data_IF_425462872677
#
_entry.id   IF_425462872677
#
_cell.length_a   1.000
_cell.length_b   1.000
_cell.length_c   1.000
_cell.angle_alpha   90.00
_cell.angle_beta   90.00
_cell.angle_gamma   90.00
#
_symmetry.space_group_name_H-M   'P 1'
#
loop_
_entity.id
_entity.type
_entity.pdbx_description
1 polymer ?
#
# COMPACT_ATOMS: atom_id res chain seq x y z
N UNK A 1 -21.25 18.54 -81.32
CA UNK A 1 -21.02 17.48 -82.22
C UNK A 1 -21.09 16.06 -81.61
N UNK A 2 -21.92 15.33 -81.60
CA UNK A 2 -22.17 14.19 -82.61
C UNK A 2 -21.47 13.12 -82.01
N UNK A 3 -22.41 12.12 -81.29
CA UNK A 3 -23.75 11.27 -81.58
C UNK A 3 -23.01 9.91 -81.32
N UNK A 4 -23.64 9.13 -80.14
CA UNK A 4 -25.42 8.21 -80.81
C UNK A 4 -24.53 7.15 -81.24
N UNK A 5 -25.17 6.15 -80.69
CA UNK A 5 -26.31 4.91 -80.69
C UNK A 5 -25.48 3.52 -79.88
N UNK A 6 -26.85 3.32 -79.00
CA UNK A 6 -27.57 1.64 -78.91
C UNK A 6 -27.17 0.95 -79.40
N UNK A 7 -27.03 -0.38 -79.18
CA UNK A 7 -28.63 -0.85 -79.04
C UNK A 7 -28.38 -2.17 -77.83
N UNK A 8 -30.13 -2.70 -78.08
CA UNK A 8 -29.90 -4.01 -76.77
C UNK A 8 -29.82 -5.07 -77.55
N UNK A 9 -29.68 -6.34 -76.62
CA UNK A 9 -30.35 -7.43 -76.86
C UNK A 9 -30.24 -8.57 -75.69
N UNK A 10 -31.19 -9.16 -75.05
CA UNK A 10 -31.64 -9.99 -74.22
C UNK A 10 -31.15 -11.21 -74.44
N UNK A 11 -30.54 -12.46 -73.90
CA UNK A 11 -31.03 -13.66 -73.32
C UNK A 11 -30.60 -14.39 -72.25
N UNK A 12 -31.58 -14.82 -71.53
CA UNK A 12 -32.23 -15.69 -70.84
C UNK A 12 -31.33 -16.90 -70.69
N UNK A 13 -30.95 -17.56 -69.86
CA UNK A 13 -31.22 -18.69 -69.31
C UNK A 13 -30.73 -19.44 -68.15
N UNK A 14 -31.56 -19.67 -67.14
CA UNK A 14 -31.66 -20.77 -66.20
C UNK A 14 -30.55 -21.22 -65.07
N UNK A 15 -30.76 -20.70 -63.52
CA UNK A 15 -30.82 -21.75 -62.48
C UNK A 15 -29.20 -23.02 -62.51
N UNK A 16 -29.01 -23.14 -61.64
CA UNK A 16 -28.65 -24.16 -60.40
C UNK A 16 -28.65 -23.54 -59.22
N UNK A 17 -29.11 -23.71 -58.08
CA UNK A 17 -28.66 -23.82 -57.02
C UNK A 17 -27.21 -24.35 -56.02
N UNK A 18 -26.95 -23.73 -55.50
CA UNK A 18 -25.57 -23.98 -54.32
C UNK A 18 -26.01 -23.27 -53.23
N UNK A 19 -27.16 -24.30 -52.37
CA UNK A 19 -27.23 -23.47 -50.59
C UNK A 19 -25.48 -23.79 -50.48
N UNK A 20 -25.06 -22.63 -49.94
CA UNK A 20 -23.79 -22.52 -49.10
C UNK A 20 -24.56 -21.79 -47.89
N UNK A 21 -24.86 -22.70 -47.22
CA UNK A 21 -24.94 -22.49 -45.13
C UNK A 21 -23.26 -21.99 -45.15
N UNK A 22 -23.29 -20.78 -45.15
CA UNK A 22 -22.55 -19.83 -44.33
C UNK A 22 -22.99 -20.03 -42.59
N UNK A 23 -22.66 -20.81 -42.07
CA UNK A 23 -22.33 -20.86 -40.46
C UNK A 23 -21.84 -19.61 -39.81
N UNK A 24 -22.56 -18.57 -39.60
CA UNK A 24 -22.30 -17.23 -39.09
C UNK A 24 -22.19 -17.73 -37.95
N UNK A 25 -20.66 -17.93 -37.54
CA UNK A 25 -19.64 -18.00 -36.30
C UNK A 25 -20.42 -16.09 -35.41
N UNK A 26 -20.94 -15.79 -35.06
CA UNK A 26 -21.08 -15.24 -33.95
C UNK A 26 -19.31 -14.22 -33.73
N UNK A 27 -19.15 -13.15 -34.27
CA UNK A 27 -18.12 -12.41 -33.93
C UNK A 27 -18.18 -11.88 -32.66
N UNK A 28 -17.43 -12.65 -32.04
CA UNK A 28 -17.25 -11.46 -30.65
C UNK A 28 -16.48 -10.50 -30.84
N UNK A 29 -16.89 -9.50 -31.16
CA UNK A 29 -16.45 -8.30 -31.82
C UNK A 29 -16.81 -7.60 -30.50
N UNK A 30 -15.63 -7.17 -29.77
CA UNK A 30 -15.51 -6.09 -29.41
C UNK A 30 -16.21 -5.70 -27.74
N UNK A 31 -15.11 -5.74 -26.77
CA UNK A 31 -15.58 -4.93 -25.99
C UNK A 31 -14.75 -4.01 -25.70
N UNK A 32 -15.26 -2.78 -26.91
CA UNK A 32 -14.45 -1.25 -27.27
C UNK A 32 -15.19 -0.82 -26.51
N UNK A 33 -14.53 -0.18 -24.94
CA UNK A 33 -15.27 1.52 -24.66
C UNK A 33 -15.57 0.71 -23.07
N UNK A 34 -15.82 -0.35 -22.94
CA UNK A 34 -16.31 -0.11 -21.41
C UNK A 34 -15.53 0.50 -19.96
N UNK A 35 -15.58 1.81 -19.95
CA UNK A 35 -14.75 2.53 -18.92
C UNK A 35 -15.10 1.38 -17.63
N UNK A 36 -13.85 1.38 -17.15
CA UNK A 36 -13.87 0.04 -16.35
C UNK A 36 -14.10 1.17 -14.75
N UNK A 37 -14.77 0.50 -13.93
CA UNK A 37 -15.33 1.18 -12.39
C UNK A 37 -13.95 1.71 -12.12
N UNK A 38 -14.18 3.35 -11.30
CA UNK A 38 -12.64 3.52 -10.76
C UNK A 38 -12.54 3.66 -9.17
N UNK A 39 -12.22 3.75 -9.04
CA UNK A 39 -11.40 3.86 -7.49
C UNK A 39 -10.74 4.91 -6.94
N UNK A 40 -10.77 5.95 -6.36
CA UNK A 40 -9.67 7.39 -5.65
C UNK A 40 -9.15 6.55 -4.55
N UNK A 41 -7.89 6.41 -4.80
CA UNK A 41 -7.29 5.99 -3.55
C UNK A 41 -6.08 6.66 -2.90
N UNK A 42 -6.35 7.49 -2.00
CA UNK A 42 -5.02 8.07 -1.12
C UNK A 42 -4.53 7.74 -0.22
N UNK A 43 -2.55 7.26 -0.73
CA UNK A 43 -1.78 7.09 -0.22
C UNK A 43 -0.19 8.15 0.57
N UNK A 44 0.01 7.89 1.23
CA UNK A 44 2.02 8.61 1.51
C UNK A 44 2.52 7.97 0.75
N UNK A 45 3.54 8.71 0.55
CA UNK A 45 5.27 7.67 -0.09
C UNK A 45 4.43 6.70 -1.18
N UNK A 46 4.19 7.40 -2.26
CA UNK A 46 4.12 6.40 -3.40
C UNK A 46 5.27 5.72 -3.81
N UNK A 47 6.07 6.13 -3.85
CA UNK A 47 7.50 5.27 -3.89
C UNK A 47 7.75 4.29 -3.37
N UNK A 48 6.89 4.49 -1.68
CA UNK A 48 7.93 3.65 -0.49
C UNK A 48 7.56 1.91 -0.57
N UNK A 49 8.43 1.16 -0.11
CA UNK A 49 8.47 -0.39 -0.32
C UNK A 49 7.17 -0.68 0.40
N UNK A 50 6.76 0.63 1.63
CA UNK A 50 5.87 0.30 2.14
C UNK A 50 4.43 -0.19 1.41
N UNK A 51 4.14 0.59 0.38
CA UNK A 51 2.98 0.01 -1.10
C UNK A 51 3.42 -0.17 -2.29
N UNK A 52 4.38 -1.00 -2.12
CA UNK A 52 5.00 -1.90 -3.18
C UNK A 52 3.68 -2.92 -3.98
N UNK A 53 3.09 -3.45 -2.74
CA UNK A 53 2.22 -4.37 -3.20
C UNK A 53 0.91 -3.48 -4.23
N UNK A 54 0.87 -2.50 -3.75
CA UNK A 54 -0.51 -1.61 -4.63
C UNK A 54 0.47 -1.09 -6.26
N UNK A 55 2.03 -1.06 -6.07
CA UNK A 55 2.69 -0.71 -7.29
C UNK A 55 2.78 -1.96 -8.45
N UNK A 56 3.01 -3.14 -7.76
CA UNK A 56 3.02 -4.35 -8.19
C UNK A 56 1.92 -4.49 -8.60
N UNK A 57 0.34 -4.54 -8.13
CA UNK A 57 -0.52 -4.81 -9.13
C UNK A 57 -0.85 -3.81 -9.85
N UNK A 58 -0.81 -2.32 -9.81
CA UNK A 58 -0.97 -1.66 -10.73
C UNK A 58 -0.11 -2.10 -12.26
N UNK A 59 1.29 -2.09 -11.92
CA UNK A 59 2.64 -2.23 -13.12
C UNK A 59 2.16 -3.63 -14.20
N UNK A 60 1.89 -4.75 -13.21
CA UNK A 60 1.44 -5.66 -13.50
C UNK A 60 -0.17 -6.25 -13.93
N UNK A 61 -0.61 -4.98 -14.34
CA UNK A 61 -2.44 -4.53 -14.42
C UNK A 61 -3.15 -6.02 -13.68
N UNK A 62 -3.13 -5.98 -12.91
CA UNK A 62 -3.97 -6.92 -11.58
C UNK A 62 -4.81 -5.86 -11.56
N UNK A 63 -5.21 -4.56 -11.53
CA UNK A 63 -6.17 -4.42 -11.30
C UNK A 63 -7.29 -4.05 -12.26
N UNK A 64 -6.52 -4.04 -14.12
CA UNK A 64 -7.23 -3.57 -14.78
C UNK A 64 -7.67 -5.29 -15.16
N UNK A 65 -7.02 -6.51 -14.83
CA UNK A 65 -7.28 -8.01 -15.10
C UNK A 65 -8.69 -8.05 -14.37
N UNK A 66 -8.59 -7.53 -13.28
CA UNK A 66 -9.76 -7.49 -12.09
C UNK A 66 -11.37 -6.43 -12.21
N UNK A 67 -10.86 -6.03 -13.79
CA UNK A 67 -12.13 -4.85 -14.17
C UNK A 67 -12.45 -3.92 -13.33
N UNK A 68 -11.04 -3.33 -12.63
CA UNK A 68 -11.10 -2.08 -12.19
C UNK A 68 -9.78 -0.79 -12.31
N UNK A 69 -10.06 0.06 -12.23
CA UNK A 69 -9.27 1.43 -12.60
C UNK A 69 -8.69 1.68 -11.24
N UNK A 70 -7.84 2.00 -10.76
CA UNK A 70 -7.21 2.93 -9.81
C UNK A 70 -7.09 4.64 -9.79
N UNK A 71 -8.13 5.50 -9.64
CA UNK A 71 -7.27 6.83 -9.12
C UNK A 71 -6.16 7.23 -8.21
N UNK A 72 -5.13 7.32 -8.53
CA UNK A 72 -4.46 7.63 -7.55
C UNK A 72 -4.18 8.70 -6.81
N UNK A 73 -4.13 8.86 -5.86
CA UNK A 73 -4.22 10.01 -4.91
C UNK A 73 -2.76 10.39 -3.65
N UNK A 74 -1.69 10.63 -4.50
CA UNK A 74 -0.48 10.35 -3.39
C UNK A 74 -0.51 12.02 -2.41
N UNK A 75 0.00 11.63 -1.35
CA UNK A 75 0.05 12.97 -0.46
C UNK A 75 1.42 12.70 -0.09
N UNK A 76 1.49 13.70 1.47
CA UNK A 76 3.08 14.36 1.91
C UNK A 76 3.18 13.06 3.34
N UNK A 77 1.98 12.51 3.73
CA UNK A 77 2.09 11.65 5.12
C UNK A 77 0.95 10.91 4.87
N UNK A 78 0.87 10.23 5.52
CA UNK A 78 -0.21 9.40 5.99
C UNK A 78 -1.45 10.16 6.99
N UNK A 79 -1.13 11.12 7.44
CA UNK A 79 -2.54 11.82 8.00
C UNK A 79 -2.84 12.52 6.99
N UNK A 80 -2.35 13.36 6.35
CA UNK A 80 -2.68 13.78 4.87
C UNK A 80 -3.51 12.70 3.98
N UNK A 81 -3.46 11.65 3.99
CA UNK A 81 -3.80 10.74 3.17
C UNK A 81 -5.11 10.22 3.98
N UNK A 82 -5.39 10.09 5.21
CA UNK A 82 -6.26 10.01 6.06
C UNK A 82 -7.61 10.77 5.69
N UNK A 83 -6.97 12.19 5.79
CA UNK A 83 -7.49 13.62 5.65
C UNK A 83 -8.36 13.59 4.19
N UNK A 84 -7.77 12.82 3.08
CA UNK A 84 -7.92 12.80 1.79
C UNK A 84 -9.47 12.53 2.16
N UNK A 85 -9.60 11.01 2.68
CA UNK A 85 -10.72 10.13 2.70
C UNK A 85 -11.83 10.66 3.64
N UNK A 86 -11.30 11.83 4.63
CA UNK A 86 -12.22 12.02 5.38
C UNK A 86 -12.84 13.17 4.63
N UNK A 87 -12.52 13.64 4.11
CA UNK A 87 -12.89 15.04 2.97
C UNK A 87 -13.81 14.90 1.75
N UNK A 88 -13.75 13.20 1.60
CA UNK A 88 -14.30 12.41 0.60
C UNK A 88 -13.00 13.37 -0.69
N UNK A 89 -11.94 13.27 -0.90
CA UNK A 89 -11.83 13.25 -2.23
C UNK A 89 -11.02 11.74 -2.58
N UNK A 90 -10.50 10.85 -1.90
CA UNK A 90 -10.89 9.87 -2.00
C UNK A 90 -11.76 9.00 -1.43
N UNK A 91 -12.06 7.61 -1.64
CA UNK A 91 -12.69 6.55 -1.69
C UNK A 91 -12.07 5.41 -0.39
N UNK A 92 -10.71 5.44 -0.81
CA UNK A 92 -9.93 3.95 0.10
C UNK A 92 -9.01 4.73 0.25
N UNK A 93 -8.18 4.54 1.23
CA UNK A 93 -6.87 4.91 2.05
C UNK A 93 -5.91 3.83 2.04
N UNK A 94 -4.78 3.31 1.37
CA UNK A 94 -4.02 2.44 1.67
C UNK A 94 -2.67 3.41 2.51
N UNK A 95 -2.75 2.99 3.96
CA UNK A 95 -2.25 3.46 5.26
C UNK A 95 -2.29 2.30 6.38
N UNK A 96 -1.08 3.10 7.34
CA UNK A 96 -1.25 2.40 8.51
C UNK A 96 -2.60 1.94 9.21
N UNK A 97 -2.43 0.59 9.99
CA UNK A 97 -3.65 -0.04 10.86
C UNK A 97 -4.14 0.96 11.41
N UNK A 98 -2.89 1.59 12.02
CA UNK A 98 -3.28 2.25 13.34
C UNK A 98 -4.35 3.55 13.46
N UNK A 99 -4.10 4.23 12.15
CA UNK A 99 -5.34 4.78 11.77
C UNK A 99 -6.77 4.60 11.89
N UNK A 100 -7.07 3.40 12.26
CA UNK A 100 -8.47 2.62 12.18
C UNK A 100 -8.62 2.82 13.52
N UNK A 101 -7.97 2.40 14.78
CA UNK A 101 -7.89 2.78 16.59
C UNK A 101 -8.34 4.08 16.37
N UNK A 102 -8.14 5.45 15.62
CA UNK A 102 -8.17 6.71 15.83
C UNK A 102 -9.77 7.18 14.81
N UNK A 103 -9.86 6.65 14.65
CA UNK A 103 -11.17 6.81 13.57
C UNK A 103 -12.57 6.05 14.04
N UNK A 104 -12.29 5.01 15.12
CA UNK A 104 -13.06 4.41 15.78
C UNK A 104 -13.53 4.61 17.20
N UNK A 105 -12.06 5.74 17.83
CA UNK A 105 -12.38 6.46 18.72
C UNK A 105 -13.46 7.93 18.53
N UNK A 106 -13.44 8.02 17.24
CA UNK A 106 -13.77 9.64 17.21
C UNK A 106 -15.47 8.97 16.24
N UNK A 107 -15.86 7.06 16.78
CA UNK A 107 -17.05 6.47 15.64
C UNK A 107 -17.32 6.32 14.42
N UNK A 108 -16.26 6.72 13.78
CA UNK A 108 -16.19 6.49 12.25
C UNK A 108 -16.06 5.39 12.07
N UNK A 109 -17.38 4.41 11.45
CA UNK A 109 -17.05 3.32 11.28
C UNK A 109 -16.12 2.57 9.89
N UNK A 110 -14.87 2.85 9.66
CA UNK A 110 -14.02 2.36 8.93
C UNK A 110 -13.42 1.14 9.53
N UNK A 111 -13.54 0.27 8.22
CA UNK A 111 -12.84 -1.26 8.05
C UNK A 111 -11.47 -1.28 7.22
N UNK A 112 -10.37 -2.03 7.49
CA UNK A 112 -9.41 -2.41 6.44
C UNK A 112 -10.21 -3.90 6.46
N UNK A 113 -9.62 -3.67 4.80
CA UNK A 113 -10.62 -5.22 4.37
C UNK A 113 -9.42 -5.92 2.98
N UNK A 114 -7.85 -5.12 3.14
CA UNK A 114 -6.80 -5.83 2.70
C UNK A 114 -5.87 -5.47 3.57
N UNK A 115 -5.07 -6.84 4.51
CA UNK A 115 -3.72 -6.52 4.96
C UNK A 115 -2.63 -6.68 4.12
N UNK A 116 -1.84 -5.54 3.88
CA UNK A 116 -0.48 -5.93 3.03
C UNK A 116 0.53 -5.69 3.79
N UNK A 117 0.82 -6.01 4.98
CA UNK A 117 2.36 -6.30 5.72
C UNK A 117 1.82 -6.60 6.94
N UNK A 118 2.50 -6.98 7.76
CA UNK A 118 2.63 -7.84 9.25
C UNK A 118 3.42 -7.19 9.78
N UNK A 119 3.79 -6.12 9.33
CA UNK A 119 5.06 -4.65 10.45
C UNK A 119 4.63 -3.70 10.31
N UNK A 120 4.99 -2.85 10.78
CA UNK A 120 4.94 -1.34 10.67
C UNK A 120 5.91 -1.22 9.40
N UNK A 121 7.03 -1.81 9.17
CA UNK A 121 8.09 -1.53 8.07
C UNK A 121 8.53 0.08 8.36
N UNK A 122 8.94 0.34 9.63
CA UNK A 122 9.38 1.79 9.69
C UNK A 122 10.79 1.71 10.87
N UNK A 123 11.83 2.64 10.31
CA UNK A 123 13.01 2.81 11.62
C UNK A 123 13.12 4.13 12.42
N UNK A 124 14.23 4.10 13.00
CA UNK A 124 14.52 5.07 13.38
C UNK A 124 15.97 5.19 13.31
N UNK A 125 16.77 6.30 13.27
CA UNK A 125 18.06 6.61 13.31
C UNK A 125 18.89 7.44 13.42
N UNK A 126 19.90 7.82 14.41
CA UNK A 126 20.67 8.99 14.71
C UNK A 126 21.63 9.50 13.39
N UNK A 127 21.26 10.10 13.38
CA UNK A 127 22.72 11.22 12.12
C UNK A 127 23.97 11.27 12.65
N UNK A 128 24.77 10.27 11.87
CA UNK A 128 26.64 10.33 11.72
C UNK A 128 27.41 11.63 12.03
N UNK A 129 26.14 12.73 11.21
CA UNK A 129 27.26 14.13 11.11
C UNK A 129 26.45 14.99 12.33
N UNK A 130 25.34 14.58 13.39
CA UNK A 130 26.14 15.35 14.66
C UNK A 130 26.60 15.38 15.40
N UNK A 131 28.05 14.60 15.41
CA UNK A 131 28.85 14.30 16.66
C UNK A 131 27.95 14.09 17.75
N UNK A 132 26.96 13.35 18.06
CA UNK A 132 26.29 12.71 18.88
C UNK A 132 26.81 11.12 18.68
N UNK A 133 26.89 10.34 19.79
CA UNK A 133 27.17 9.00 20.21
C UNK A 133 25.37 8.04 20.21
N UNK A 134 25.60 7.29 19.22
CA UNK A 134 23.71 7.04 19.03
C UNK A 134 24.22 5.53 19.92
N UNK A 135 24.01 5.02 20.83
CA UNK A 135 24.43 3.59 21.43
C UNK A 135 23.15 3.07 21.83
N UNK A 136 22.37 3.68 22.11
CA UNK A 136 20.98 3.30 22.87
C UNK A 136 19.80 4.54 22.23
N UNK A 137 18.49 3.88 22.61
CA UNK A 137 16.96 4.46 22.03
C UNK A 137 17.45 5.73 23.10
N UNK A 138 18.23 5.85 24.29
CA UNK A 138 18.22 7.15 25.55
C UNK A 138 19.30 8.35 24.91
N UNK A 139 19.52 7.98 23.62
CA UNK A 139 20.75 8.68 23.17
C UNK A 139 19.91 10.12 22.52
N UNK A 140 18.50 9.77 22.44
CA UNK A 140 17.51 10.60 21.35
C UNK A 140 16.92 11.71 22.14
N UNK A 141 17.79 11.71 23.39
CA UNK A 141 16.74 12.70 24.52
C UNK A 141 17.54 14.29 24.12
N UNK A 142 16.83 15.86 24.16
CA UNK A 142 16.87 16.49 23.39
C UNK A 142 17.29 16.66 22.09
N UNK A 143 16.94 15.53 21.35
CA UNK A 143 16.90 15.50 19.72
C UNK A 143 16.14 16.31 18.92
N UNK A 144 15.92 16.60 17.76
CA UNK A 144 15.11 16.91 17.16
C UNK A 144 15.05 15.71 15.97
N UNK A 145 13.99 15.28 16.12
CA UNK A 145 13.60 14.24 15.92
C UNK A 145 12.28 14.24 14.37
N UNK A 146 13.05 13.80 12.75
CA UNK A 146 12.24 13.95 11.81
C UNK A 146 10.98 12.96 11.94
N UNK A 147 9.51 13.60 11.22
CA UNK A 147 8.81 12.24 10.89
C UNK A 147 8.22 12.59 9.99
N UNK A 148 7.35 12.42 9.16
CA UNK A 148 6.74 12.57 8.04
C UNK A 148 5.86 13.60 8.29
N UNK A 149 4.74 13.65 9.69
CA UNK A 149 3.89 14.50 10.09
C UNK A 149 3.59 14.37 11.63
N UNK A 150 3.05 14.55 12.30
CA UNK A 150 2.36 14.65 13.41
C UNK A 150 1.14 13.69 13.76
N UNK A 151 1.17 12.66 14.03
CA UNK A 151 -0.14 11.64 14.39
C UNK A 151 -0.01 10.95 13.31
N UNK A 152 1.40 10.84 12.06
CA UNK A 152 1.41 9.79 11.50
C UNK A 152 2.09 8.45 11.80
N UNK A 153 2.21 7.41 11.13
CA UNK A 153 2.70 6.33 11.57
C UNK A 153 4.16 6.48 11.80
N UNK A 154 5.05 7.15 11.38
CA UNK A 154 6.40 7.53 11.97
C UNK A 154 6.20 8.11 13.28
N UNK A 155 5.24 9.36 13.58
CA UNK A 155 5.63 9.85 14.87
C UNK A 155 4.73 8.75 15.91
N UNK A 156 3.80 7.97 15.49
CA UNK A 156 3.13 6.78 16.47
C UNK A 156 4.58 5.82 16.96
N UNK A 157 5.22 5.63 16.00
CA UNK A 157 6.20 4.92 15.62
C UNK A 157 7.00 5.19 16.86
N UNK A 158 7.71 6.59 16.54
CA UNK A 158 8.52 7.05 17.27
C UNK A 158 8.24 7.26 18.94
N UNK A 159 7.14 7.84 19.15
CA UNK A 159 6.17 7.68 20.71
C UNK A 159 6.19 6.27 20.97
N UNK A 160 6.22 5.40 20.71
CA UNK A 160 6.05 4.06 21.11
C UNK A 160 7.79 3.18 21.70
N UNK A 161 8.30 3.62 20.10
CA UNK A 161 10.15 3.48 21.13
C UNK A 161 10.40 4.25 22.43
N UNK A 162 10.00 4.93 22.33
CA UNK A 162 10.49 6.42 22.90
C UNK A 162 9.92 6.02 24.55
N UNK A 163 8.57 5.73 24.43
CA UNK A 163 7.83 5.22 25.29
C UNK A 163 8.45 3.88 26.04
N UNK A 164 8.76 2.61 25.55
CA UNK A 164 8.98 1.64 25.74
C UNK A 164 10.94 1.55 26.54
N UNK A 165 11.44 2.62 26.42
CA UNK A 165 12.28 2.93 26.97
C UNK A 165 12.55 4.13 27.98
N UNK A 166 11.40 4.27 28.34
CA UNK A 166 11.20 5.08 30.04
C UNK A 166 11.24 6.80 29.36
N UNK A 167 11.12 7.19 28.37
CA UNK A 167 10.78 8.17 27.85
C UNK A 167 9.57 8.69 27.20
N UNK A 168 9.52 9.90 27.44
CA UNK A 168 8.32 10.84 27.28
C UNK A 168 8.58 11.80 25.86
N UNK A 169 7.30 11.64 25.24
CA UNK A 169 7.21 12.36 23.79
C UNK A 169 7.79 14.24 23.67
N UNK A 170 7.90 14.61 24.63
CA UNK A 170 8.57 15.83 24.98
C UNK A 170 9.75 15.65 25.51
N UNK A 171 10.70 15.18 25.42
CA UNK A 171 12.12 14.79 25.44
C UNK A 171 12.73 14.33 24.13
N UNK A 172 11.90 15.16 23.36
CA UNK A 172 12.19 15.29 22.15
C UNK A 172 11.52 16.17 21.06
N UNK A 173 12.49 16.72 20.33
CA UNK A 173 11.91 17.75 19.31
C UNK A 173 11.59 17.51 17.76
N UNK A 174 10.53 16.93 18.08
CA UNK A 174 9.62 16.86 16.77
C UNK A 174 9.43 17.83 15.46
N UNK A 175 9.93 16.99 14.20
CA UNK A 175 10.03 18.21 13.07
C UNK A 175 9.20 16.99 12.31
N UNK A 176 8.30 18.00 11.13
CA UNK A 176 7.49 17.77 10.24
C UNK A 176 8.77 17.46 8.76
N UNK A 177 9.35 16.41 8.27
CA UNK A 177 9.85 16.52 6.72
C UNK A 177 9.45 15.76 6.03
N UNK A 178 8.25 15.02 6.02
CA UNK A 178 7.54 14.63 5.09
C UNK A 178 8.30 13.48 4.71
N UNK A 179 7.59 12.64 3.27
CA UNK A 179 8.36 11.33 3.17
C UNK A 179 8.73 11.44 2.04
N UNK A 180 9.20 12.80 1.37
CA UNK A 180 9.66 12.70 -0.32
C UNK A 180 11.07 12.92 -0.31
N UNK A 181 11.77 13.39 -1.16
CA UNK A 181 13.23 13.46 -0.93
C UNK A 181 14.05 14.79 -0.01
N UNK A 182 12.98 15.82 0.41
CA UNK A 182 13.71 16.78 1.60
C UNK A 182 13.91 15.88 2.24
N UNK A 183 13.81 14.84 3.18
CA UNK A 183 13.98 14.59 3.94
C UNK A 183 15.37 14.22 4.17
N UNK A 184 15.87 13.36 2.97
CA UNK A 184 17.43 13.40 3.44
C UNK A 184 18.30 14.55 3.65
N UNK A 185 17.72 15.77 2.78
CA UNK A 185 18.45 17.37 3.09
C UNK A 185 17.92 17.59 4.66
N UNK A 186 17.16 17.55 5.36
CA UNK A 186 16.95 17.79 6.79
C UNK A 186 18.03 17.19 7.29
N UNK A 187 18.09 16.13 7.39
CA UNK A 187 18.99 15.51 8.12
C UNK A 187 20.22 15.84 7.72
N UNK A 188 20.95 16.26 6.40
CA UNK A 188 22.25 16.71 6.12
C UNK A 188 22.47 17.96 6.31
N UNK A 189 21.62 18.55 6.34
CA UNK A 189 21.61 20.42 6.77
C UNK A 189 21.67 20.53 8.06
N UNK A 190 21.58 19.26 9.11
CA UNK A 190 21.04 19.26 10.17
C UNK A 190 20.00 19.88 10.76
N UNK A 191 18.84 19.99 10.04
CA UNK A 191 17.62 19.91 10.38
C UNK A 191 17.46 19.53 11.62
N UNK A 192 17.57 18.41 11.09
CA UNK A 192 17.43 17.06 12.16
C UNK A 192 18.45 16.36 12.51
N UNK A 193 18.30 15.76 13.72
CA UNK A 193 18.99 15.15 14.37
C UNK A 193 19.29 13.73 14.29
N UNK A 194 17.94 13.18 13.89
CA UNK A 194 17.43 11.56 13.89
C UNK A 194 16.25 11.45 12.86
N UNK A 195 16.16 10.47 12.42
CA UNK A 195 14.60 10.48 11.78
C UNK A 195 14.31 8.58 11.70
N UNK A 196 12.59 9.33 11.36
CA UNK A 196 12.20 7.96 11.82
C UNK A 196 11.05 7.56 10.45
N UNK A 197 11.57 6.95 9.39
CA UNK A 197 10.74 7.04 8.09
C UNK A 197 10.64 5.79 8.04
N UNK A 198 9.90 5.02 6.84
CA UNK A 198 9.74 3.75 5.99
C UNK A 198 11.18 3.63 4.81
N UNK A 199 11.44 2.54 4.41
CA UNK A 199 12.46 2.30 3.27
C UNK A 199 11.59 2.62 2.19
N UNK A 200 12.68 3.04 1.01
CA UNK A 200 13.92 2.69 1.08
C UNK A 200 14.62 3.63 1.18
N UNK A 201 14.20 4.59 2.16
CA UNK A 201 15.41 5.94 2.39
C UNK A 201 15.89 5.43 3.79
N UNK A 202 15.52 5.04 4.49
CA UNK A 202 16.23 4.60 5.61
C UNK A 202 17.51 3.09 5.74
N UNK A 203 17.14 2.28 4.48
CA UNK A 203 18.19 1.46 4.39
C UNK A 203 19.06 2.14 3.30
N UNK A 204 19.09 2.65 2.77
CA UNK A 204 19.77 3.45 1.82
C UNK A 204 20.83 4.64 2.81
N UNK A 205 20.34 5.24 3.80
CA UNK A 205 20.90 6.31 4.64
C UNK A 205 22.05 4.89 5.53
N UNK A 206 21.49 4.21 5.87
CA UNK A 206 22.06 2.94 6.81
C UNK A 206 23.21 2.46 6.12
N UNK A 207 23.20 2.17 4.63
CA UNK A 207 24.04 1.80 3.74
C UNK A 207 25.43 3.22 3.11
N UNK A 208 24.99 4.09 3.68
CA UNK A 208 25.71 5.02 3.43
C UNK A 208 26.77 5.58 4.61
N UNK A 209 26.76 4.93 5.49
CA UNK A 209 26.70 5.40 7.16
C UNK A 209 26.16 6.82 7.64
N UNK A 210 25.29 6.91 7.02
CA UNK A 210 24.71 8.15 7.56
C UNK A 210 23.73 8.53 8.19
N UNK A 211 23.24 7.44 8.93
CA UNK A 211 22.60 6.83 9.93
C UNK A 211 22.80 6.06 10.76
N UNK A 212 23.17 5.87 12.40
CA UNK A 212 23.54 4.66 12.92
C UNK A 212 21.65 4.19 13.17
N UNK A 213 21.32 2.95 12.76
CA UNK A 213 19.98 2.50 13.34
C UNK A 213 19.73 2.22 14.90
N UNK A 214 18.74 2.79 15.51
CA UNK A 214 18.38 2.37 17.10
C UNK A 214 17.44 1.27 16.81
N UNK A 215 16.34 1.67 16.24
CA UNK A 215 15.35 1.06 16.12
C UNK A 215 14.87 0.59 14.99
N UNK A 216 14.20 -0.30 14.66
CA UNK A 216 13.80 -1.43 13.36
C UNK A 216 12.12 -2.32 13.86
N UNK A 217 11.21 -1.81 12.63
CA UNK A 217 10.32 -2.83 12.62
C UNK A 217 9.55 -3.00 10.95
N UNK A 218 11.03 -3.44 10.34
CA UNK A 218 11.14 -4.01 8.96
C UNK A 218 10.67 -4.96 9.16
N UNK A 219 11.21 -6.27 9.90
CA UNK A 219 11.19 -7.78 10.10
C UNK A 219 10.36 -8.08 10.74
N UNK A 220 9.88 -8.80 10.89
CA UNK A 220 8.87 -10.13 11.84
C UNK A 220 9.82 -9.88 13.46
N UNK A 221 11.26 -10.33 13.70
CA UNK A 221 12.16 -10.26 14.56
C UNK A 221 12.37 -8.56 15.03
N UNK A 222 12.23 -7.73 14.40
CA UNK A 222 12.44 -6.71 14.78
C UNK A 222 10.76 -5.93 15.04
N UNK A 223 9.90 -6.55 14.87
CA UNK A 223 8.25 -6.25 14.98
C UNK A 223 8.40 -6.90 16.88
N UNK A 224 8.72 -8.27 16.90
CA UNK A 224 8.27 -9.07 17.96
C UNK A 224 8.85 -8.47 18.96
N UNK A 225 10.37 -7.66 18.85
CA UNK A 225 10.81 -7.29 19.94
C UNK A 225 10.25 -5.24 20.41
N UNK A 226 9.58 -5.24 19.74
CA UNK A 226 8.80 -3.51 20.01
C UNK A 226 7.30 -3.99 20.27
N UNK A 227 6.64 -4.78 19.49
CA UNK A 227 5.07 -5.45 19.75
C UNK A 227 4.84 -6.54 20.76
N UNK A 228 6.11 -7.39 20.57
CA UNK A 228 5.75 -8.45 21.26
C UNK A 228 4.94 -9.63 20.12
N UNK A 229 5.28 -9.21 18.63
CA UNK A 229 4.58 -10.36 17.90
C UNK A 229 3.95 -9.39 16.69
N UNK A 230 3.72 -10.11 15.52
CA UNK A 230 2.64 -9.47 13.90
C UNK A 230 2.46 -8.70 14.46
N UNK A 231 2.18 -7.39 14.29
CA UNK A 231 0.92 -6.60 14.10
C UNK A 231 0.80 -6.38 12.83
N UNK A 232 -0.70 -5.75 12.45
CA UNK A 232 -1.46 -5.62 11.22
C UNK A 232 0.20 -3.73 10.89
N UNK A 233 0.48 -3.63 9.51
CA UNK A 233 0.64 -2.57 9.01
C UNK A 233 0.04 -2.00 8.18
N UNK A 234 0.49 -1.69 7.03
CA UNK A 234 -0.02 -1.45 5.85
C UNK A 234 -1.32 -2.17 5.65
N UNK A 235 -2.46 -1.36 5.36
CA UNK A 235 -3.76 -1.85 4.79
C UNK A 235 -4.30 -1.31 3.69
N UNK A 236 -5.19 -1.36 2.85
CA UNK A 236 -6.31 -0.93 2.56
C UNK A 236 -8.09 -0.49 3.08
N UNK A 237 -7.93 0.42 3.61
CA UNK A 237 -9.05 0.96 4.35
C UNK A 237 -10.05 1.80 3.70
N UNK A 238 -11.49 1.59 3.96
CA UNK A 238 -12.95 2.48 3.37
C UNK A 238 -14.08 2.33 4.69
N UNK A 239 -14.41 3.51 4.27
CA UNK A 239 -15.45 3.75 5.00
C UNK A 239 -16.73 2.30 4.96
N UNK A 240 -17.31 1.92 6.21
CA UNK A 240 -18.27 0.83 6.21
C UNK A 240 -19.31 0.96 4.90
N UNK A 241 -19.65 1.63 4.76
CA UNK A 241 -20.69 1.93 3.69
C UNK A 241 -20.32 1.96 1.88
N UNK A 242 -18.71 1.94 1.79
CA UNK A 242 -18.11 1.61 0.82
C UNK A 242 -18.31 0.09 0.57
N UNK A 243 -17.89 -0.44 1.72
CA UNK A 243 -17.93 -1.98 1.63
C UNK A 243 -19.10 -2.82 1.11
N UNK A 244 -20.52 -1.80 1.82
CA UNK A 244 -21.67 -2.51 1.28
C UNK A 244 -22.16 -2.20 0.83
N UNK A 245 -22.35 -0.92 0.00
CA UNK A 245 -23.11 -0.52 -1.13
C UNK A 245 -22.04 -0.57 -2.65
N UNK A 246 -20.75 -1.00 -2.54
CA UNK A 246 -20.22 -1.39 -3.34
C UNK A 246 -19.26 -2.38 -3.66
N UNK A 247 -19.99 -3.84 -3.14
CA UNK A 247 -18.84 -4.46 -2.98
C UNK A 247 -18.19 -5.32 -4.30
N UNK A 248 -18.92 -5.41 -5.05
CA UNK A 248 -17.92 -5.65 -6.36
C UNK A 248 -16.47 -5.05 -7.09
N UNK A 249 -16.59 -3.74 -6.64
CA UNK A 249 -15.25 -2.79 -6.57
C UNK A 249 -14.47 -2.91 -6.06
N UNK A 250 -14.90 -3.43 -4.01
CA UNK A 250 -14.23 -3.35 -3.45
C UNK A 250 -13.33 -4.83 -3.61
N UNK A 251 -14.10 -5.83 -4.14
CA UNK A 251 -13.44 -7.18 -4.70
C UNK A 251 -13.07 -7.36 -5.51
N UNK A 252 -13.45 -7.07 -6.60
CA UNK A 252 -12.30 -6.67 -7.62
C UNK A 252 -10.67 -6.00 -7.24
N UNK A 253 -10.79 -4.75 -6.38
CA UNK A 253 -9.40 -4.35 -5.98
C UNK A 253 -8.88 -4.99 -4.87
N UNK A 254 -9.59 -5.77 -4.41
CA UNK A 254 -8.89 -6.94 -3.76
C UNK A 254 -8.34 -7.87 -4.23
N UNK A 255 -9.01 -8.60 -5.24
CA UNK A 255 -8.48 -9.50 -6.28
C UNK A 255 -7.08 -9.23 -6.86
N UNK A 256 -6.69 -8.06 -7.20
CA UNK A 256 -5.57 -7.69 -8.06
C UNK A 256 -4.62 -7.24 -6.66
N UNK A 257 -4.81 -6.87 -5.66
CA UNK A 257 -4.14 -6.76 -5.00
C UNK A 257 -3.46 -7.91 -4.17
N UNK A 258 -4.26 -8.82 -3.80
CA UNK A 258 -3.99 -10.55 -3.41
C UNK A 258 -3.26 -11.09 -4.32
N UNK A 259 -3.10 -11.09 -5.73
CA UNK A 259 -2.69 -11.42 -7.07
C UNK A 259 -0.93 -10.74 -6.18
N UNK A 260 -0.79 -9.90 -6.58
CA UNK A 260 0.88 -9.08 -6.09
C UNK A 260 1.34 -9.23 -4.49
N UNK A 261 0.28 -9.25 -3.50
CA UNK A 261 0.88 -9.76 -2.41
C UNK A 261 1.14 -11.47 -2.71
N UNK A 262 1.17 -12.39 -3.85
CA UNK A 262 1.35 -13.80 -3.89
C UNK A 262 2.38 -14.03 -4.64
N UNK A 263 2.52 -13.13 -5.64
CA UNK A 263 3.98 -12.81 -6.24
C UNK A 263 4.92 -12.36 -5.41
N UNK A 264 4.48 -10.76 -4.75
CA UNK A 264 5.81 -10.40 -4.19
C UNK A 264 7.37 -12.12 -3.57
N UNK A 265 6.71 -12.90 -2.83
CA UNK A 265 7.37 -13.07 -1.80
C UNK A 265 8.04 -14.63 -3.49
N UNK A 266 7.43 -14.56 -4.15
CA UNK A 266 8.48 -15.58 -5.64
C UNK A 266 9.33 -14.48 -6.97
N UNK A 267 8.99 -12.99 -6.61
CA UNK A 267 9.82 -12.56 -6.99
C UNK A 267 11.49 -12.09 -6.95
N UNK A 268 11.95 -12.68 -8.28
CA UNK A 268 13.57 -12.19 -8.44
C UNK A 268 13.67 -11.03 -8.17
N UNK A 269 15.09 -10.08 -7.57
CA UNK A 269 15.56 -8.72 -7.86
C UNK A 269 15.11 -8.26 -8.89
N UNK A 270 15.54 -9.27 -10.12
CA UNK A 270 15.20 -8.89 -11.55
C UNK A 270 13.62 -8.23 -11.59
N UNK A 271 13.05 -9.58 -11.71
CA UNK A 271 11.52 -9.09 -11.61
C UNK A 271 10.78 -7.74 -10.88
N UNK A 272 11.31 -7.49 -9.68
CA UNK A 272 11.03 -6.40 -9.37
C UNK A 272 11.56 -4.91 -9.87
N UNK A 273 13.01 -4.98 -10.08
CA UNK A 273 13.34 -4.09 -11.44
C UNK A 273 12.49 -3.84 -12.66
N UNK A 274 11.73 -4.94 -13.38
CA UNK A 274 11.17 -4.99 -14.32
C UNK A 274 9.28 -4.65 -14.18
N UNK A 275 9.13 -4.63 -13.12
CA UNK A 275 7.90 -4.38 -12.80
C UNK A 275 7.80 -2.91 -12.29
N UNK A 276 8.45 -2.38 -11.34
CA UNK A 276 8.53 -1.22 -10.32
C UNK A 276 8.78 -0.07 -11.61
N UNK A 277 8.16 1.04 -11.80
CA UNK A 277 9.05 2.08 -12.31
C UNK A 277 10.29 2.66 -12.06
N UNK A 278 11.19 2.86 -12.89
CA UNK A 278 12.52 3.38 -12.46
C UNK A 278 12.33 4.52 -11.28
N UNK A 279 11.44 5.29 -11.41
CA UNK A 279 11.69 6.83 -10.67
C UNK A 279 11.61 6.13 -9.18
N UNK A 280 11.48 4.86 -9.24
CA UNK A 280 11.35 4.18 -7.20
C UNK A 280 13.08 3.68 -6.98
N UNK A 281 13.98 3.52 -8.15
CA UNK A 281 14.95 3.27 -7.43
C UNK A 281 16.49 3.43 -8.54
N UNK A 282 15.95 4.92 -9.83
CA UNK A 282 16.70 4.97 -10.15
C UNK A 282 18.00 5.78 -9.35
N UNK A 283 17.84 6.52 -8.51
CA UNK A 283 18.38 7.01 -7.40
C UNK A 283 19.85 6.10 -6.65
N UNK A 284 19.11 5.14 -6.48
CA UNK A 284 20.01 3.84 -5.58
C UNK A 284 19.46 2.86 -5.96
N UNK A 285 19.75 1.83 -7.22
CA UNK A 285 18.98 0.61 -7.53
C UNK A 285 19.60 -0.45 -6.49
N UNK A 286 20.53 -0.71 -6.04
CA UNK A 286 21.17 -1.92 -5.00
C UNK A 286 20.58 -1.25 -3.73
N UNK A 287 20.38 -0.24 -3.19
CA UNK A 287 19.68 0.46 -1.90
C UNK A 287 18.14 -0.45 -1.99
N UNK A 288 17.48 0.19 -3.09
CA UNK A 288 16.24 -0.10 -3.37
C UNK A 288 15.96 -1.53 -3.15
N UNK A 289 17.09 -2.16 -4.02
CA UNK A 289 16.58 -4.00 -3.68
C UNK A 289 17.43 -4.62 -2.71
N UNK A 290 18.09 -3.95 -1.75
CA UNK A 290 18.86 -4.17 -0.54
C UNK A 290 17.68 -4.17 0.32
N UNK A 291 17.04 -3.31 0.75
CA UNK A 291 15.48 -2.80 1.49
C UNK A 291 14.60 -3.52 1.36
N UNK A 292 14.07 -3.95 -0.40
CA UNK A 292 13.06 -5.19 -0.83
C UNK A 292 13.30 -6.06 -0.11
N UNK A 293 14.48 -6.98 -0.20
CA UNK A 293 14.78 -8.30 0.35
C UNK A 293 14.69 -8.39 1.76
N UNK A 294 15.08 -6.93 3.10
CA UNK A 294 14.77 -6.88 4.04
C UNK A 294 13.34 -7.03 4.42
N UNK A 295 12.86 -6.66 3.68
CA UNK A 295 11.31 -6.29 3.77
C UNK A 295 10.24 -7.26 3.40
N UNK A 296 10.65 -8.50 2.57
CA UNK A 296 10.32 -9.22 1.77
C UNK A 296 9.16 -10.54 2.77
N UNK A 297 9.95 -11.17 4.15
CA UNK A 297 8.91 -11.56 4.74
C UNK A 297 7.74 -11.18 5.40
N UNK A 298 7.94 -9.70 5.58
CA UNK A 298 6.62 -9.00 6.06
C UNK A 298 5.72 -8.67 5.24
N UNK A 299 5.60 -8.92 3.96
CA UNK A 299 4.36 -8.32 3.16
C UNK A 299 3.49 -9.95 3.64
N UNK A 300 2.13 -9.71 3.89
CA UNK A 300 0.68 -10.66 4.34
C UNK A 300 0.40 -10.87 3.00
N UNK A 301 1.32 -12.16 2.53
CA UNK A 301 1.11 -12.94 0.81
C UNK A 301 -0.54 -13.70 1.19
N UNK A 302 -1.08 -13.29 1.99
CA UNK A 302 -1.84 -13.84 2.00
C UNK A 302 -3.77 -13.06 2.26
N UNK A 303 -3.28 -11.59 2.24
CA UNK A 303 -3.88 -10.72 2.31
C UNK A 303 -4.77 -10.12 3.97
N UNK A 304 -4.79 -11.46 4.79
CA UNK A 304 -6.08 -11.73 5.91
C UNK A 304 -5.27 -11.02 6.69
N UNK A 305 -6.50 -10.09 7.58
CA UNK A 305 -6.22 -9.68 9.49
C UNK A 305 -6.35 -10.40 10.02
N UNK A 306 -5.38 -10.79 10.76
CA UNK A 306 -5.53 -11.54 12.12
C UNK A 306 -6.05 -11.14 12.89
N UNK A 307 -7.01 -11.42 13.97
CA UNK A 307 -7.61 -10.78 15.39
C UNK A 307 -6.34 -10.96 16.35
N UNK A 308 -5.51 -11.80 16.42
CA UNK A 308 -4.23 -11.73 17.56
C UNK A 308 -3.68 -10.32 17.25
N UNK A 309 -3.19 -10.29 16.35
CA UNK A 309 -2.79 -9.19 15.46
C UNK A 309 -3.02 -8.00 15.79
N UNK A 310 -3.99 -7.71 15.80
CA UNK A 310 -4.97 -6.41 15.82
C UNK A 310 -5.12 -6.07 17.02
N UNK A 311 -5.54 -7.09 18.13
CA UNK A 311 -5.41 -6.89 19.28
C UNK A 311 -4.34 -6.99 20.49
N UNK A 312 -3.28 -7.07 19.79
CA UNK A 312 -1.87 -6.74 19.91
C UNK A 312 -1.81 -5.51 19.54
N UNK A 313 -1.84 -4.71 18.62
CA UNK A 313 -1.58 -3.84 17.83
C UNK A 313 -2.00 -2.62 18.76
N UNK A 314 -3.19 -3.06 18.75
CA UNK A 314 -4.51 -2.15 19.89
C UNK A 314 -4.11 -2.08 21.38
N UNK A 315 -3.30 -3.25 22.02
CA UNK A 315 -2.92 -3.03 23.06
C UNK A 315 -1.66 -2.24 23.00
N UNK A 316 -0.49 -2.51 22.09
CA UNK A 316 0.28 -0.78 22.29
C UNK A 316 -0.35 0.07 21.92
N UNK A 317 -0.89 0.18 21.30
CA UNK A 317 -1.45 1.85 20.69
C UNK A 317 -2.34 2.21 21.83
N UNK A 318 -3.26 1.58 22.68
CA UNK A 318 -3.65 2.06 23.81
C UNK A 318 -2.92 2.75 24.93
N UNK A 319 -2.28 2.12 25.29
CA UNK A 319 -1.70 2.58 26.21
C UNK A 319 -1.04 4.07 26.20
N UNK A 320 -0.72 4.65 24.87
CA UNK A 320 -0.69 6.08 24.23
C UNK A 320 -1.95 6.75 24.38
N UNK A 321 -3.20 6.44 24.52
CA UNK A 321 -4.19 7.40 24.84
C UNK A 321 -4.57 7.13 26.01
N UNK A 322 -5.74 8.62 26.38
CA UNK A 322 -6.18 8.98 27.64
C UNK A 322 -6.93 7.54 27.79
N UNK A 323 -7.34 7.24 29.39
CA UNK A 323 -7.98 5.64 29.51
C UNK A 323 -9.57 5.98 29.01
N UNK A 324 -10.14 7.02 28.94
CA UNK A 324 -11.73 7.19 29.20
C UNK A 324 -12.16 7.00 27.26
N UNK A 325 -10.57 7.21 26.38
CA UNK A 325 -10.82 7.12 24.74
C UNK A 325 -10.50 5.42 24.45
N UNK A 326 -10.48 4.30 25.48
CA UNK A 326 -9.87 3.69 25.00
C UNK A 326 -11.00 2.49 24.75
N UNK A 327 -12.46 2.74 25.52
CA UNK A 327 -13.42 2.12 25.77
C UNK A 327 -14.31 1.67 24.86
N UNK A 328 -14.35 2.75 23.68
CA UNK A 328 -14.86 2.53 22.91
C UNK A 328 -14.26 2.10 21.33
N UNK A 329 -13.58 1.43 21.60
CA UNK A 329 -12.55 0.68 20.30
C UNK A 329 -12.97 -0.81 20.52
N UNK A 330 -13.81 -1.65 19.52
CA UNK A 330 -13.63 -2.88 19.30
C UNK A 330 -13.21 -3.45 18.44
N UNK A 331 -11.45 -4.04 18.74
CA UNK A 331 -10.82 -4.75 17.65
C UNK A 331 -11.06 -4.92 16.55
N UNK A 332 -12.14 -6.14 16.62
CA UNK A 332 -12.86 -7.14 15.82
C UNK A 332 -13.71 -6.03 14.77
N UNK A 333 -14.18 -4.74 15.73
CA UNK A 333 -14.71 -3.88 14.12
C UNK A 333 -13.66 -3.39 13.16
N UNK A 334 -12.74 -3.21 13.14
CA UNK A 334 -11.81 -2.52 12.70
C UNK A 334 -11.05 -3.13 11.39
N UNK A 335 -12.70 -4.14 10.98
CA UNK A 335 -11.79 -4.96 9.69
C UNK A 335 -12.64 -6.25 9.39
N UNK A 336 -12.84 -6.66 8.35
CA UNK A 336 -13.79 -7.25 7.54
C UNK A 336 -12.57 -8.04 6.61
N UNK A 337 -12.40 -9.63 6.66
CA UNK A 337 -11.47 -10.50 5.97
C UNK A 337 -12.63 -10.96 4.61
N UNK A 338 -13.84 -10.83 4.56
CA UNK A 338 -14.99 -11.07 3.59
C UNK A 338 -14.39 -11.05 2.29
N UNK A 339 -13.80 -9.79 1.52
CA UNK A 339 -13.06 -9.84 0.18
C UNK A 339 -12.14 -10.48 0.08
N UNK A 340 -10.89 -10.39 1.30
CA UNK A 340 -9.75 -11.62 1.12
C UNK A 340 -9.73 -13.22 0.96
N UNK A 341 -11.11 -13.15 1.51
CA UNK A 341 -11.38 -14.64 1.75
C UNK A 341 -12.14 -15.41 0.36
N UNK A 342 -12.71 -14.72 -0.14
CA UNK A 342 -13.14 -14.43 -1.57
C UNK A 342 -12.54 -14.88 -2.53
N UNK A 343 -11.37 -13.58 -2.52
CA UNK A 343 -10.06 -13.90 -3.33
C UNK A 343 -9.37 -14.87 -3.48
N UNK A 344 -9.07 -15.49 -1.94
CA UNK A 344 -8.47 -16.40 -1.92
C UNK A 344 -9.01 -18.00 -2.57
N UNK A 345 -10.14 -17.84 -2.16
CA UNK A 345 -10.78 -18.84 -2.80
C UNK A 345 -10.70 -19.18 -4.08
N UNK A 346 -11.38 -18.05 -4.54
CA UNK A 346 -11.47 -17.57 -6.48
C UNK A 346 -9.76 -18.40 -7.03
N UNK A 347 -8.77 -18.07 -6.31
CA UNK A 347 -7.22 -18.80 -6.84
C UNK A 347 -6.72 -19.77 -6.92
N UNK A 348 -7.76 -20.14 -5.61
CA UNK A 348 -7.49 -21.46 -5.27
C UNK A 348 -8.14 -22.83 -6.14
N UNK A 349 -9.20 -22.15 -6.80
CA UNK A 349 -10.53 -23.34 -7.39
C UNK A 349 -9.55 -23.02 -9.28
N UNK A 350 -9.21 -21.71 -9.24
CA UNK A 350 -8.33 -21.59 -10.66
C UNK A 350 -7.28 -22.89 -10.54
N UNK A 351 -6.19 -22.72 -9.73
CA UNK A 351 -5.05 -23.41 -9.64
C UNK A 351 -5.27 -25.04 -9.93
N UNK A 352 -6.56 -25.37 -9.17
CA UNK A 352 -6.78 -26.80 -9.39
C UNK A 352 -7.07 -27.23 -10.86
N UNK A 353 -7.87 -26.01 -11.41
CA UNK A 353 -8.60 -26.54 -12.51
C UNK A 353 -7.24 -26.33 -13.94
N UNK A 354 -6.22 -25.76 -13.80
CA UNK A 354 -4.85 -25.67 -14.46
C UNK A 354 -3.63 -27.12 -14.26
N UNK A 355 -3.80 -27.52 -13.14
CA UNK A 355 -2.97 -28.94 -12.94
C UNK A 355 -3.98 -30.46 -12.97
#
# INVERSE_FOLDING_TARGET
MSSVHRTRRSMLLAALGSLATTSGLPALVSDMGRHLPRVKLALAASQSLYHLPLTVAEHMGFFRQKGIQVEWLPQESGAQALQSVLNGQAEVMAGAYEHLFGLHQKGLPYQSFVQMSRTPQVCLGGSTRTGKSWQSMTDIRGARLGVSALDSTTHWMACQWLRRNGMSQEEVVFVEVGSSAGVTEALRSGSIDALCNPDPIMHWLEQKNEIRLLCETRTLTGTRKVMGGAVPGASLMAHADLLQRHPDRVQALTDGLVLALKWLPTAGLTDILKTVPSSHWSWDRAAYLGAFEKLRESYAVDGLVRSAEVIRAWQVHAHLRPPASRARVLPERTFTNAFVQAANTAQRLRGRATG
#
